data_IF_269140621444
#
_entry.id   IF_269140621444
#
_cell.length_a   1.000
_cell.length_b   1.000
_cell.length_c   1.000
_cell.angle_alpha   90.00
_cell.angle_beta   90.00
_cell.angle_gamma   90.00
#
_symmetry.space_group_name_H-M   'P 1'
#
loop_
_entity.id
_entity.type
_entity.pdbx_description
1 polymer ?
#
# COMPACT_ATOMS: atom_id res chain seq x y z
N UNK A 1 12.96 59.98 -16.81
CA UNK A 1 11.85 58.69 -16.38
C UNK A 1 11.43 58.52 -14.60
N UNK A 2 10.22 58.92 -14.78
CA UNK A 2 10.24 59.00 -12.87
C UNK A 2 8.98 57.63 -12.45
N UNK A 3 9.63 56.65 -11.83
CA UNK A 3 9.65 55.42 -11.17
C UNK A 3 8.23 55.40 -10.87
N UNK A 4 7.15 54.62 -11.57
CA UNK A 4 5.55 54.43 -11.35
C UNK A 4 5.39 53.64 -9.70
N UNK A 5 5.56 54.46 -8.91
CA UNK A 5 5.31 54.18 -7.13
C UNK A 5 4.12 53.23 -7.68
N UNK A 6 4.25 51.91 -7.62
CA UNK A 6 3.25 50.65 -7.33
C UNK A 6 2.50 51.46 -6.21
N UNK A 7 0.98 51.81 -6.28
CA UNK A 7 -0.02 52.26 -5.09
C UNK A 7 -0.54 50.57 -4.11
N UNK A 8 0.22 50.92 -2.83
CA UNK A 8 -0.13 50.08 -1.70
C UNK A 8 -1.19 49.01 -1.99
N UNK A 9 -2.24 49.75 -1.58
CA UNK A 9 -3.64 49.58 -2.49
C UNK A 9 -4.06 48.31 -3.55
N UNK A 10 -2.81 48.59 -4.40
CA UNK A 10 -3.40 47.81 -6.13
C UNK A 10 -2.36 46.18 -5.80
N UNK A 11 -1.26 46.41 -5.06
CA UNK A 11 -0.56 45.14 -4.52
C UNK A 11 -1.18 44.08 -3.56
N UNK A 12 -1.89 45.58 -2.45
CA UNK A 12 -2.70 44.08 -1.55
C UNK A 12 -4.16 43.85 -1.68
N UNK A 13 -4.63 44.09 -2.82
CA UNK A 13 -5.49 43.82 -3.33
C UNK A 13 -5.47 42.43 -4.24
N UNK A 14 -3.89 42.51 -4.89
CA UNK A 14 -3.58 41.19 -5.84
C UNK A 14 -3.20 40.32 -4.88
N UNK A 15 -2.19 40.42 -3.61
CA UNK A 15 -1.94 39.45 -2.79
C UNK A 15 -3.55 38.83 -2.28
N UNK A 16 -4.38 39.81 -1.92
CA UNK A 16 -5.65 39.32 -1.46
C UNK A 16 -6.25 38.12 -2.63
N UNK A 17 -6.38 38.49 -3.51
CA UNK A 17 -6.57 37.51 -4.55
C UNK A 17 -6.05 36.18 -5.16
N UNK A 18 -4.65 36.72 -4.89
CA UNK A 18 -3.44 35.21 -5.39
C UNK A 18 -3.53 34.43 -4.08
N UNK A 19 -4.17 34.53 -2.67
CA UNK A 19 -4.31 34.26 -1.44
C UNK A 19 -6.05 33.49 -1.69
N UNK A 20 -7.11 33.98 -2.00
CA UNK A 20 -8.40 33.91 -2.30
C UNK A 20 -8.14 32.21 -3.48
N UNK A 21 -7.34 32.55 -4.38
CA UNK A 21 -7.10 31.62 -5.65
C UNK A 21 -6.36 30.41 -4.63
N UNK A 22 -5.05 30.45 -3.95
CA UNK A 22 -4.36 29.51 -3.64
C UNK A 22 -5.79 28.79 -2.52
N UNK A 23 -6.38 29.56 -1.69
CA UNK A 23 -7.60 28.35 -0.68
C UNK A 23 -8.34 27.51 -1.51
N UNK A 24 -8.77 28.08 -2.73
CA UNK A 24 -10.08 27.81 -3.75
C UNK A 24 -9.08 26.24 -4.46
N UNK A 25 -7.82 26.73 -4.79
CA UNK A 25 -7.33 25.45 -5.43
C UNK A 25 -7.07 24.32 -4.77
N UNK A 26 -6.77 24.95 -3.11
CA UNK A 26 -6.28 23.76 -1.80
C UNK A 26 -8.00 23.43 -1.39
N UNK A 27 -9.05 23.94 -1.40
CA UNK A 27 -9.83 23.12 -1.54
C UNK A 27 -10.38 22.11 -2.29
N UNK A 28 -10.25 22.17 -3.20
CA UNK A 28 -10.95 21.67 -4.59
C UNK A 28 -9.54 20.51 -4.19
N UNK A 29 -8.48 20.24 -4.38
CA UNK A 29 -7.61 19.48 -4.17
C UNK A 29 -7.52 18.58 -3.13
N UNK A 30 -7.93 19.53 -1.74
CA UNK A 30 -8.57 18.24 -0.72
C UNK A 30 -9.80 17.82 -0.96
N UNK A 31 -10.81 18.23 -1.93
CA UNK A 31 -11.96 17.76 -2.45
C UNK A 31 -11.80 16.57 -3.27
N UNK A 32 -10.86 16.41 -4.03
CA UNK A 32 -10.73 15.73 -5.14
C UNK A 32 -10.09 14.20 -4.47
N UNK A 33 -8.91 14.73 -3.09
CA UNK A 33 -8.27 13.60 -2.57
C UNK A 33 -8.96 12.59 -1.87
N UNK A 34 -10.54 13.44 -1.54
CA UNK A 34 -11.33 12.42 -0.90
C UNK A 34 -12.79 12.02 -1.47
N UNK A 35 -12.78 11.98 -2.86
CA UNK A 35 -13.49 11.42 -3.68
C UNK A 35 -13.62 9.51 -3.65
N UNK A 36 -14.28 8.87 -3.50
CA UNK A 36 -13.83 7.32 -3.79
C UNK A 36 -12.97 7.15 -4.68
N UNK A 37 -12.37 6.14 -4.47
CA UNK A 37 -11.01 5.48 -5.24
C UNK A 37 -10.44 4.07 -5.31
N UNK A 38 -9.30 3.71 -5.79
CA UNK A 38 -9.21 2.31 -5.59
C UNK A 38 -8.39 2.24 -4.70
N UNK A 39 -8.80 1.22 -4.04
CA UNK A 39 -7.49 0.34 -2.59
C UNK A 39 -6.30 0.21 -3.57
N UNK A 40 -5.90 0.01 -4.34
CA UNK A 40 -4.38 0.00 -5.25
C UNK A 40 -3.82 0.69 -4.68
N UNK A 41 -2.49 0.84 -4.33
CA UNK A 41 -1.36 1.62 -3.78
C UNK A 41 -0.97 1.07 -2.87
N UNK A 42 0.60 1.85 -2.53
CA UNK A 42 1.33 1.59 -1.66
C UNK A 42 1.10 2.40 -0.67
N UNK A 43 1.78 1.88 0.71
CA UNK A 43 0.73 2.31 1.94
C UNK A 43 2.35 2.15 3.13
N UNK A 44 2.94 3.40 3.28
CA UNK A 44 4.18 3.22 4.38
C UNK A 44 3.67 3.60 5.81
N UNK A 45 3.90 2.76 6.88
CA UNK A 45 3.97 3.17 8.13
C UNK A 45 3.04 1.97 9.02
N UNK A 46 2.73 2.30 9.83
CA UNK A 46 2.24 1.80 11.24
C UNK A 46 0.81 0.28 10.84
N UNK A 47 0.61 0.58 9.94
CA UNK A 47 -0.60 -0.79 9.63
C UNK A 47 -0.02 -2.12 9.91
N UNK A 48 1.52 -2.05 9.43
CA UNK A 48 2.38 -2.52 9.23
C UNK A 48 4.02 -2.51 9.69
N UNK A 49 4.01 -2.68 11.23
CA UNK A 49 5.45 -2.37 11.52
C UNK A 49 5.83 -3.41 12.13
N UNK A 50 7.37 -3.29 11.30
CA UNK A 50 7.89 -4.56 12.39
C UNK A 50 9.14 -4.02 13.49
N UNK A 51 9.44 -4.82 13.87
CA UNK A 51 9.94 -4.97 15.63
C UNK A 51 11.33 -4.25 15.01
N UNK A 52 11.79 -3.79 13.98
CA UNK A 52 12.69 -3.61 13.98
C UNK A 52 12.61 -2.11 13.54
N UNK A 53 14.09 -1.72 13.66
CA UNK A 53 14.04 -0.20 12.99
C UNK A 53 14.36 -0.31 11.02
N UNK A 54 12.79 -0.49 10.22
CA UNK A 54 13.14 -0.40 8.99
C UNK A 54 11.76 0.09 8.42
N UNK A 55 11.91 0.63 7.43
CA UNK A 55 11.02 1.43 6.62
C UNK A 55 10.05 -0.06 5.92
N UNK A 56 8.74 -0.41 6.58
CA UNK A 56 7.81 -1.17 6.02
C UNK A 56 7.20 -0.07 5.15
N UNK A 57 6.38 -1.29 3.59
CA UNK A 57 5.57 -0.77 2.60
C UNK A 57 4.37 -1.56 2.80
N UNK A 58 3.80 -1.47 2.67
CA UNK A 58 2.40 -2.33 2.31
C UNK A 58 1.47 -2.06 0.83
N UNK A 59 1.99 -3.00 -0.17
CA UNK A 59 1.42 -2.77 -1.57
C UNK A 59 0.03 -3.50 -1.26
N UNK A 60 -1.08 -2.72 -2.13
CA UNK A 60 -2.28 -3.81 -2.48
C UNK A 60 -2.25 -3.45 -3.93
N UNK A 61 -2.01 -4.58 -4.69
CA UNK A 61 -2.11 -4.56 -5.87
C UNK A 61 -2.89 -5.94 -6.94
N UNK A 62 -3.65 -5.84 -7.75
CA UNK A 62 -4.40 -7.09 -8.49
C UNK A 62 -4.93 -8.10 -7.21
N UNK A 63 -5.45 -7.35 -6.00
CA UNK A 63 -6.36 -8.83 -5.44
C UNK A 63 -5.00 -8.96 -4.07
N UNK A 64 -3.86 -9.06 -4.10
CA UNK A 64 -2.86 -9.57 -3.11
C UNK A 64 -2.50 -8.25 -2.11
N UNK A 65 -2.20 -8.33 -1.71
CA UNK A 65 -1.48 -7.78 -0.24
C UNK A 65 -0.10 -8.05 -0.05
N UNK A 66 0.96 -7.41 -0.26
CA UNK A 66 2.29 -7.42 -0.21
C UNK A 66 3.02 -6.83 0.66
N UNK A 67 3.57 -7.31 1.39
CA UNK A 67 4.52 -6.44 2.37
C UNK A 67 5.88 -6.08 2.17
N UNK A 68 6.89 -5.40 2.17
CA UNK A 68 7.86 -5.07 2.18
C UNK A 68 8.71 -4.01 3.34
N UNK A 69 9.43 -4.76 3.70
CA UNK A 69 10.83 -4.57 4.63
C UNK A 69 12.00 -3.86 4.40
N UNK A 70 12.38 -2.94 4.59
CA UNK A 70 14.24 -2.26 3.74
C UNK A 70 14.97 -3.11 4.58
N UNK A 71 14.87 -3.80 5.70
CA UNK A 71 16.17 -4.70 6.20
C UNK A 71 15.24 -6.30 5.71
N UNK A 72 14.40 -6.58 5.94
CA UNK A 72 14.05 -7.91 5.90
C UNK A 72 13.71 -8.04 4.14
N UNK A 73 14.35 -8.19 3.37
CA UNK A 73 14.26 -8.94 2.12
C UNK A 73 14.17 -10.65 2.31
N UNK A 74 13.24 -11.21 1.53
CA UNK A 74 12.19 -10.38 0.02
C UNK A 74 10.94 -9.82 0.64
N UNK A 75 10.47 -9.44 -0.11
CA UNK A 75 8.42 -8.78 0.20
C UNK A 75 7.95 -10.22 0.31
N UNK A 76 7.07 -9.88 0.89
CA UNK A 76 6.21 -11.29 1.58
C UNK A 76 4.83 -11.10 0.93
N UNK A 77 4.19 -11.74 0.79
CA UNK A 77 2.86 -12.14 0.69
C UNK A 77 1.85 -12.26 1.81
N UNK A 78 1.35 -11.01 2.62
CA UNK A 78 0.87 -11.05 3.52
C UNK A 78 -0.83 -11.54 3.18
N UNK A 79 -1.11 -11.63 2.01
CA UNK A 79 -2.35 -12.02 2.11
C UNK A 79 -3.26 -11.48 0.47
N UNK A 80 -4.62 -10.71 0.52
CA UNK A 80 -5.48 -11.09 -0.48
C UNK A 80 -6.61 -10.16 0.15
N UNK A 81 -6.93 -9.15 -0.75
CA UNK A 81 -7.99 -8.40 -0.80
C UNK A 81 -9.14 -8.43 -1.67
N UNK A 82 -10.46 -8.36 -1.08
CA UNK A 82 -11.38 -7.87 -2.05
C UNK A 82 -12.49 -6.83 -1.57
N UNK A 83 -12.91 -6.45 -2.64
CA UNK A 83 -13.71 -4.66 -2.61
C UNK A 83 -15.32 -5.06 -2.86
N UNK A 84 -16.04 -5.05 -1.42
CA UNK A 84 -17.31 -5.22 -1.38
C UNK A 84 -17.89 -4.65 -1.82
N UNK A 85 -19.62 -4.62 -2.06
CA UNK A 85 -20.64 -3.78 -2.98
C UNK A 85 -20.52 -2.42 -2.61
N UNK A 86 -20.21 -2.19 -1.08
CA UNK A 86 -20.30 -0.84 -0.79
C UNK A 86 -19.05 0.13 -0.64
N UNK A 87 -18.22 -0.14 -1.57
CA UNK A 87 -16.70 0.40 -2.07
C UNK A 87 -15.69 0.08 -0.46
N UNK A 88 -15.99 -0.63 0.14
CA UNK A 88 -15.18 -1.19 1.49
C UNK A 88 -14.06 -2.70 1.01
N UNK A 89 -13.11 -2.28 1.26
CA UNK A 89 -11.97 -3.05 0.91
C UNK A 89 -12.07 -4.24 2.35
N UNK A 90 -12.25 -5.82 2.02
CA UNK A 90 -11.89 -6.33 3.34
C UNK A 90 -10.45 -7.20 2.80
N UNK A 91 -9.32 -7.07 4.08
CA UNK A 91 -8.25 -7.31 3.96
C UNK A 91 -7.98 -8.66 4.25
N UNK A 92 -8.25 -9.78 4.29
CA UNK A 92 -7.45 -11.37 4.38
C UNK A 92 -6.23 -11.73 4.85
N UNK A 93 -5.43 -11.97 5.89
CA UNK A 93 -4.49 -12.20 5.96
C UNK A 93 -4.18 -14.22 5.81
N UNK A 94 -3.21 -14.20 4.90
CA UNK A 94 -2.98 -15.73 4.48
C UNK A 94 -2.94 -16.56 5.90
N UNK A 95 -3.51 -17.40 5.84
CA UNK A 95 -3.13 -18.32 6.75
C UNK A 95 -1.61 -18.82 7.37
N UNK A 96 -1.30 -19.21 8.67
CA UNK A 96 -0.40 -19.78 8.59
C UNK A 96 0.18 -21.41 8.53
N UNK A 97 -1.04 -21.82 8.61
CA UNK A 97 -1.35 -23.51 8.13
C UNK A 97 -2.22 -23.94 7.16
N UNK A 98 -1.83 -24.50 6.48
CA UNK A 98 -2.87 -25.03 5.74
C UNK A 98 -4.32 -25.64 5.80
N UNK A 99 -4.52 -25.90 7.52
CA UNK A 99 -5.66 -26.57 7.42
C UNK A 99 -6.50 -24.82 8.75
N UNK A 100 -6.19 -23.70 8.42
CA UNK A 100 -6.71 -22.63 9.21
C UNK A 100 -7.06 -21.67 8.12
N UNK A 101 -8.59 -20.87 8.40
CA UNK A 101 -9.33 -20.66 7.54
C UNK A 101 -8.62 -18.86 7.35
N UNK A 102 -8.66 -18.01 6.04
CA UNK A 102 -8.32 -16.98 6.28
C UNK A 102 -8.55 -16.01 7.40
N UNK A 103 -7.93 -15.24 8.16
CA UNK A 103 -8.49 -14.25 9.15
C UNK A 103 -8.70 -12.58 8.22
N UNK A 104 -9.83 -12.28 8.92
CA UNK A 104 -9.96 -10.77 8.08
C UNK A 104 -9.59 -9.82 8.84
N UNK A 105 -8.23 -9.37 8.79
CA UNK A 105 -7.12 -8.16 9.29
C UNK A 105 -7.78 -7.17 9.17
N UNK A 106 -8.31 -6.49 8.17
CA UNK A 106 -8.51 -4.72 8.06
C UNK A 106 -10.06 -4.90 7.00
N UNK A 107 -10.57 -3.68 7.47
CA UNK A 107 -11.29 -3.00 6.75
C UNK A 107 -10.31 -1.42 6.40
N UNK A 108 -11.00 -1.39 4.70
CA UNK A 108 -10.12 -0.05 4.00
C UNK A 108 -11.10 0.55 3.44
N UNK A 109 -11.48 1.66 3.65
CA UNK A 109 -12.05 2.85 2.57
C UNK A 109 -11.62 3.54 1.81
N UNK A 110 -11.11 3.53 1.01
CA UNK A 110 -10.39 3.74 -0.19
C UNK A 110 -11.01 5.51 -0.88
N UNK A 111 -9.86 6.18 -0.54
CA UNK A 111 -10.24 7.70 -1.69
C UNK A 111 -8.94 7.88 -2.37
N UNK A 112 -9.41 8.44 -3.28
CA UNK A 112 -8.58 8.68 -4.55
C UNK A 112 -6.97 9.01 -3.74
N UNK A 113 -6.46 9.36 -2.97
CA UNK A 113 -5.34 9.66 -2.30
C UNK A 113 -4.74 9.23 -1.15
N UNK A 114 -5.99 8.80 0.03
CA UNK A 114 -5.68 8.60 0.84
C UNK A 114 -6.91 7.36 1.36
N UNK A 115 -6.39 6.77 2.42
CA UNK A 115 -6.96 5.50 2.09
C UNK A 115 -7.62 5.92 3.93
N UNK A 116 -8.32 5.31 4.75
CA UNK A 116 -8.85 4.87 6.08
C UNK A 116 -8.72 3.61 6.06
N UNK A 117 -7.93 2.50 7.08
CA UNK A 117 -7.62 1.28 7.54
C UNK A 117 -8.23 1.51 8.91
N UNK A 118 -9.52 0.13 9.26
CA UNK A 118 -9.75 0.05 10.28
C UNK A 118 -9.47 -1.14 10.95
N UNK A 119 -8.66 -1.41 12.18
CA UNK A 119 -8.63 -2.63 12.48
C UNK A 119 -9.71 -2.85 13.38
N UNK A 120 -9.41 -4.37 13.59
CA UNK A 120 -10.35 -5.33 14.46
C UNK A 120 -10.07 -5.35 15.90
N UNK A 121 -9.47 -4.34 16.45
CA UNK A 121 -8.62 -4.52 17.99
C UNK A 121 -9.92 -4.30 18.84
N UNK A 122 -9.64 -4.40 20.01
CA UNK A 122 -11.38 -4.45 20.89
C UNK A 122 -11.30 -2.29 21.22
N UNK A 123 -10.33 -1.61 20.69
CA UNK A 123 -10.53 -0.25 20.68
C UNK A 123 -10.88 0.30 19.01
N UNK A 124 -11.20 -0.34 18.31
CA UNK A 124 -11.93 -0.08 16.52
C UNK A 124 -11.04 1.05 16.31
N UNK A 125 -10.05 0.80 16.33
CA UNK A 125 -8.99 1.88 15.98
C UNK A 125 -8.99 2.06 14.22
N UNK A 126 -8.64 3.65 13.87
CA UNK A 126 -8.57 3.60 12.62
C UNK A 126 -7.44 4.34 12.09
N UNK A 127 -7.02 4.36 11.32
CA UNK A 127 -5.60 4.96 10.62
C UNK A 127 -6.12 5.30 9.44
N UNK A 128 -5.58 7.11 9.19
CA UNK A 128 -5.44 7.31 7.57
C UNK A 128 -3.66 7.23 6.96
N UNK A 129 -3.98 6.82 5.71
CA UNK A 129 -3.08 6.64 5.17
C UNK A 129 -2.86 7.08 4.21
N UNK A 130 -1.46 8.20 3.70
CA UNK A 130 -1.38 8.53 2.48
C UNK A 130 -0.78 7.51 1.57
N UNK A 131 -1.46 7.57 0.29
CA UNK A 131 -0.84 6.24 -0.78
C UNK A 131 0.57 6.91 -1.23
N UNK A 132 1.60 6.24 -0.92
CA UNK A 132 2.81 6.76 -1.70
C UNK A 132 2.61 6.34 -2.85
N UNK A 133 3.22 8.03 -3.67
CA UNK A 133 4.21 7.23 -5.36
C UNK A 133 5.22 6.26 -5.35
N UNK A 134 5.48 5.59 -5.93
CA UNK A 134 6.70 4.57 -6.73
C UNK A 134 7.99 5.34 -6.88
N UNK A 135 8.37 6.16 -6.14
CA UNK A 135 9.19 6.75 -6.32
C UNK A 135 10.31 6.60 -4.99
N UNK A 136 11.79 6.74 -5.52
CA UNK A 136 13.06 7.14 -4.15
C UNK A 136 13.37 5.97 -3.48
N UNK A 137 13.35 6.07 -2.19
CA UNK A 137 13.42 4.87 -1.46
C UNK A 137 12.08 3.10 -1.44
N UNK A 138 10.81 3.85 -1.91
CA UNK A 138 9.97 3.25 -2.12
C UNK A 138 10.58 2.41 -3.36
N UNK A 139 10.43 2.91 -4.27
CA UNK A 139 10.55 2.23 -5.53
C UNK A 139 12.08 1.20 -5.22
N UNK A 140 13.04 1.89 -5.02
CA UNK A 140 14.30 1.44 -4.67
C UNK A 140 14.13 -0.41 -3.92
N UNK A 141 13.39 -0.58 -2.97
CA UNK A 141 13.10 -1.39 -1.97
C UNK A 141 12.48 -2.12 -2.70
N UNK A 142 11.16 -1.64 -3.29
CA UNK A 142 10.23 -2.67 -4.18
C UNK A 142 11.10 -3.55 -5.06
N UNK A 143 11.63 -2.92 -6.07
CA UNK A 143 12.83 -3.12 -7.23
C UNK A 143 13.98 -4.26 -6.50
N UNK A 144 14.30 -4.01 -5.90
CA UNK A 144 15.00 -4.92 -4.80
C UNK A 144 14.45 -6.27 -4.30
N UNK A 145 13.55 -5.95 -3.85
CA UNK A 145 12.81 -7.46 -3.26
C UNK A 145 11.72 -7.74 -4.70
N UNK A 146 11.18 -6.97 -4.87
CA UNK A 146 10.00 -7.93 -5.90
C UNK A 146 10.65 -8.71 -6.78
N UNK A 147 12.13 -9.31 -6.64
CA UNK A 147 12.90 -10.34 -7.02
C UNK A 147 12.60 -11.78 -6.48
N UNK A 148 11.85 -11.78 -5.46
CA UNK A 148 11.56 -13.03 -4.87
C UNK A 148 9.88 -13.26 -4.87
N UNK A 149 9.66 -14.43 -6.33
CA UNK A 149 8.29 -15.03 -6.14
C UNK A 149 8.14 -15.67 -4.44
N UNK A 150 7.12 -15.20 -3.92
CA UNK A 150 6.34 -16.14 -3.04
C UNK A 150 5.79 -17.46 -3.37
N UNK A 151 6.71 -17.97 -2.52
CA UNK A 151 6.60 -19.59 -2.15
C UNK A 151 5.01 -19.95 -1.42
N UNK A 152 4.18 -19.93 -2.56
CA UNK A 152 3.06 -20.84 -1.91
C UNK A 152 3.23 -22.36 -2.12
N UNK A 153 3.36 -23.29 -1.14
CA UNK A 153 3.41 -24.70 -2.04
C UNK A 153 2.17 -24.50 -2.80
N UNK A 154 2.12 -25.82 -3.67
CA UNK A 154 1.07 -26.01 -4.58
C UNK A 154 1.35 -27.78 -4.91
N UNK A 155 0.17 -28.70 -4.65
CA UNK A 155 0.44 -29.50 -5.96
C UNK A 155 0.07 -29.30 -7.51
N UNK A 156 0.27 -27.78 -7.36
CA UNK A 156 1.18 -27.38 -8.95
C UNK A 156 2.50 -26.82 -8.18
N UNK A 157 2.97 -27.44 -6.86
CA UNK A 157 4.45 -26.47 -6.36
C UNK A 157 4.43 -25.31 -5.93
N UNK A 158 5.11 -25.34 -4.70
CA UNK A 158 5.83 -24.58 -4.19
C UNK A 158 6.92 -24.34 -4.58
N UNK A 159 8.18 -23.47 -5.12
CA UNK A 159 9.15 -23.53 -5.66
C UNK A 159 10.02 -22.13 -5.41
N UNK A 160 10.96 -22.40 -4.03
CA UNK A 160 11.96 -21.66 -3.47
C UNK A 160 12.99 -21.59 -3.67
N UNK A 161 13.04 -20.27 -4.71
CA UNK A 161 14.86 -20.50 -5.46
C UNK A 161 15.29 -19.33 -4.36
N UNK A 162 16.43 -19.73 -4.27
CA UNK A 162 17.12 -18.66 -3.82
C UNK A 162 18.48 -18.29 -4.35
N UNK A 163 18.41 -16.52 -4.30
CA UNK A 163 19.67 -15.78 -5.01
C UNK A 163 20.43 -14.61 -4.20
N UNK A 164 21.54 -14.77 -4.73
CA UNK A 164 22.52 -13.93 -4.26
C UNK A 164 22.31 -12.75 -4.25
N UNK A 165 22.90 -11.71 -3.46
CA UNK A 165 22.84 -10.12 -4.21
C UNK A 165 23.05 -9.68 -4.92
N UNK A 166 23.47 -10.78 -6.29
CA UNK A 166 24.09 -10.26 -7.48
C UNK A 166 23.38 -11.46 -8.19
N UNK A 167 21.57 -11.65 -7.92
CA UNK A 167 21.07 -12.53 -8.54
C UNK A 167 21.74 -13.71 -9.34
N UNK A 168 22.09 -14.65 -8.67
CA UNK A 168 22.66 -15.69 -9.04
C UNK A 168 22.20 -16.95 -8.25
N UNK A 169 21.27 -17.87 -9.02
CA UNK A 169 20.93 -19.19 -8.43
C UNK A 169 21.62 -20.01 -7.59
N UNK A 170 21.37 -19.66 -6.02
CA UNK A 170 22.35 -20.62 -5.05
C UNK A 170 21.59 -22.38 -5.23
N UNK A 171 20.18 -22.16 -5.00
CA UNK A 171 19.25 -23.10 -4.98
C UNK A 171 18.25 -23.00 -5.30
N UNK A 172 17.46 -24.10 -5.27
CA UNK A 172 16.07 -24.37 -5.50
C UNK A 172 15.57 -25.44 -4.53
N UNK A 173 14.19 -25.37 -4.18
CA UNK A 173 13.50 -26.80 -3.27
C UNK A 173 12.06 -26.56 -4.04
N UNK A 174 11.08 -27.55 -4.01
CA UNK A 174 10.08 -27.55 -4.13
C UNK A 174 9.14 -28.70 -2.89
N UNK A 175 7.64 -28.52 -3.13
CA UNK A 175 7.16 -28.71 -2.18
C UNK A 175 5.55 -28.66 -2.96
N UNK A 176 4.93 -30.30 -2.07
CA UNK A 176 3.66 -30.22 -2.94
C UNK A 176 2.58 -30.03 -2.20
N UNK A 177 1.18 -29.39 -2.26
CA UNK A 177 -0.03 -29.41 -1.88
C UNK A 177 -1.30 -29.87 -2.69
N UNK A 178 -1.50 -30.86 -1.73
CA UNK A 178 -2.57 -32.03 -3.03
C UNK A 178 -4.08 -31.20 -2.82
N UNK A 179 -4.37 -31.42 -4.34
CA UNK A 179 -6.15 -30.52 -4.70
C UNK A 179 -7.12 -30.83 -3.62
N UNK A 180 -8.05 -30.33 -4.00
CA UNK A 180 -9.35 -30.32 -3.73
C UNK A 180 -10.37 -31.44 -3.91
N UNK A 181 -10.82 -32.45 -3.40
CA UNK A 181 -11.65 -33.90 -3.74
C UNK A 181 -12.87 -33.06 -4.65
N UNK A 182 -12.65 -33.22 -5.73
CA UNK A 182 -14.00 -33.14 -7.09
C UNK A 182 -15.63 -33.44 -5.70
N UNK A 183 -16.49 -32.99 -6.41
CA UNK A 183 -18.10 -32.91 -5.76
C UNK A 183 -18.25 -33.97 -7.02
N UNK A 184 -19.05 -34.95 -6.86
CA UNK A 184 -19.56 -35.64 -7.54
C UNK A 184 -20.82 -36.29 -6.42
#
# INVERSE_FOLDING_TARGET
>A
MSPRRIQPRALARRLGWASAIALLLAALLIGIGLLPGRVEGIYAGKIFQCACDCFNFMRLENGRVIVYSSSHPPGELFGRYETGDDGTVHIYMTPLRASEAETLSFKATPHLWITRFHDFSEDDSSIWQIKRPMMGTVRKVIDEQEISLTTIPDESSMVTTYYNSRMEKLRETTKAIRPPRTAN
#
